data_IF_938642791108
#
_entry.id   IF_938642791108
#
_cell.length_a   1.000
_cell.length_b   1.000
_cell.length_c   1.000
_cell.angle_alpha   90.00
_cell.angle_beta   90.00
_cell.angle_gamma   90.00
#
_symmetry.space_group_name_H-M   'P 1'
#
loop_
_entity.id
_entity.type
_entity.pdbx_description
1 polymer ?
#
# COMPACT_ATOMS: atom_id res chain seq x y z
N UNK A 1 -38.74 25.39 16.76
CA UNK A 1 -38.19 26.71 16.25
C UNK A 1 -36.45 26.01 15.73
N UNK A 2 -35.90 26.19 14.71
CA UNK A 2 -34.41 25.98 14.27
C UNK A 2 -33.77 26.92 15.24
N UNK A 3 -32.79 26.33 15.54
CA UNK A 3 -31.71 27.23 16.95
C UNK A 3 -31.11 27.98 15.74
N UNK A 4 -31.15 29.35 16.72
CA UNK A 4 -30.68 30.70 15.69
C UNK A 4 -28.88 30.75 16.03
N UNK A 5 -28.48 30.22 17.51
CA UNK A 5 -27.08 30.21 17.77
C UNK A 5 -26.97 28.54 18.18
N UNK A 6 -25.37 28.39 18.07
CA UNK A 6 -24.39 26.93 18.09
C UNK A 6 -24.63 26.90 19.45
N UNK A 7 -24.76 25.47 19.61
CA UNK A 7 -24.62 25.00 20.82
C UNK A 7 -23.43 24.66 21.49
N UNK A 8 -22.37 24.91 20.54
CA UNK A 8 -21.11 25.02 21.32
C UNK A 8 -20.50 25.79 21.48
N UNK A 9 -20.79 26.71 20.28
CA UNK A 9 -20.07 28.10 20.89
C UNK A 9 -20.63 29.38 20.76
N UNK A 10 -22.08 29.17 20.84
CA UNK A 10 -22.92 30.41 20.79
C UNK A 10 -23.19 31.59 19.46
N UNK A 11 -22.09 31.42 18.53
CA UNK A 11 -22.43 32.18 17.51
C UNK A 11 -23.63 31.64 16.86
N UNK A 12 -23.72 32.36 15.49
CA UNK A 12 -25.17 33.08 15.09
C UNK A 12 -24.75 31.67 13.55
N UNK A 13 -25.57 30.99 13.32
CA UNK A 13 -25.67 29.78 12.62
C UNK A 13 -25.74 30.47 11.39
N UNK A 14 -25.34 30.09 10.33
CA UNK A 14 -25.11 30.19 8.84
C UNK A 14 -25.55 29.01 7.88
N UNK A 15 -26.08 28.27 8.06
CA UNK A 15 -25.81 26.51 7.31
C UNK A 15 -25.99 25.49 7.99
N UNK A 16 -25.82 24.54 7.61
CA UNK A 16 -25.98 23.02 8.68
C UNK A 16 -25.18 22.58 9.32
N UNK A 17 -23.75 23.77 9.40
CA UNK A 17 -22.87 23.33 10.42
C UNK A 17 -22.06 24.71 10.60
N UNK A 18 -21.96 24.79 11.88
CA UNK A 18 -21.70 25.96 12.41
C UNK A 18 -20.32 26.29 11.58
N UNK A 19 -20.30 27.59 10.97
CA UNK A 19 -18.53 28.40 10.07
C UNK A 19 -17.44 28.44 11.78
N UNK A 20 -17.99 28.93 12.83
CA UNK A 20 -16.78 28.62 13.93
C UNK A 20 -16.18 27.59 14.56
N UNK A 21 -16.62 26.84 14.69
CA UNK A 21 -16.74 25.58 15.36
C UNK A 21 -16.70 24.21 14.62
N UNK A 22 -17.22 23.92 13.56
CA UNK A 22 -17.35 22.75 12.31
C UNK A 22 -18.47 21.92 13.08
N UNK A 23 -19.43 22.29 14.15
CA UNK A 23 -20.57 21.19 14.99
C UNK A 23 -21.63 21.76 14.11
N UNK A 24 -22.25 20.16 13.77
CA UNK A 24 -23.51 20.27 12.63
C UNK A 24 -24.58 20.72 13.87
N UNK A 25 -25.50 21.15 12.95
CA UNK A 25 -26.88 22.18 13.70
C UNK A 25 -27.76 20.97 13.41
N UNK A 26 -27.22 19.90 14.36
CA UNK A 26 -28.41 19.21 15.04
C UNK A 26 -29.69 19.02 16.24
N UNK A 27 -30.66 19.16 15.57
CA UNK A 27 -31.57 19.26 16.88
C UNK A 27 -32.19 17.86 17.63
N UNK A 28 -31.42 16.57 17.24
CA UNK A 28 -31.96 15.96 17.34
C UNK A 28 -31.81 15.38 19.01
N UNK A 29 -32.49 14.85 19.60
CA UNK A 29 -32.60 14.27 21.13
C UNK A 29 -32.09 12.77 20.58
N UNK A 30 -30.91 12.49 21.62
CA UNK A 30 -30.15 11.19 21.74
C UNK A 30 -31.06 10.05 21.86
N UNK A 31 -31.61 9.55 20.66
CA UNK A 31 -31.74 8.23 20.90
C UNK A 31 -31.48 6.92 21.29
N UNK A 32 -32.17 5.94 21.50
CA UNK A 32 -31.18 4.76 21.92
C UNK A 32 -30.66 4.16 19.90
N UNK A 33 -31.97 4.38 19.59
CA UNK A 33 -32.10 4.20 17.81
C UNK A 33 -31.08 5.19 17.65
N UNK A 34 -31.07 6.24 17.85
CA UNK A 34 -30.31 7.05 16.66
C UNK A 34 -28.45 6.80 16.97
N UNK A 35 -28.30 6.10 18.58
CA UNK A 35 -27.12 5.98 19.59
C UNK A 35 -26.54 4.64 18.42
N UNK A 36 -27.29 3.87 18.61
CA UNK A 36 -27.50 2.25 17.89
C UNK A 36 -27.25 2.18 16.36
N UNK A 37 -27.80 3.29 15.69
CA UNK A 37 -28.06 3.75 13.77
C UNK A 37 -26.40 4.16 14.04
N UNK A 38 -25.89 5.01 14.61
CA UNK A 38 -24.72 5.68 14.62
C UNK A 38 -23.85 4.43 14.52
N UNK A 39 -23.54 3.43 16.17
CA UNK A 39 -23.14 2.57 16.48
C UNK A 39 -22.39 1.39 15.28
N UNK A 40 -23.99 0.97 14.76
CA UNK A 40 -23.79 0.23 13.67
C UNK A 40 -23.38 0.72 12.57
N UNK A 41 -23.30 2.05 11.60
CA UNK A 41 -22.96 2.44 10.98
C UNK A 41 -21.27 2.76 10.99
N UNK A 42 -20.68 2.93 12.11
CA UNK A 42 -19.26 3.00 12.23
C UNK A 42 -18.42 2.13 12.86
N UNK A 43 -18.83 0.83 13.37
CA UNK A 43 -18.46 -0.06 13.73
C UNK A 43 -18.50 -1.49 12.85
N UNK A 44 -20.35 -1.30 12.09
CA UNK A 44 -20.44 -2.18 10.74
C UNK A 44 -20.32 -1.74 9.39
N UNK A 45 -20.51 -0.37 9.40
CA UNK A 45 -20.55 0.06 8.36
C UNK A 45 -19.42 0.24 7.73
N UNK A 46 -18.65 -0.94 7.21
CA UNK A 46 -17.42 -0.89 6.32
C UNK A 46 -17.22 0.57 5.82
N UNK A 47 -16.04 1.34 5.77
CA UNK A 47 -16.13 2.30 5.60
C UNK A 47 -16.16 2.24 3.92
N UNK A 48 -16.68 3.17 3.60
CA UNK A 48 -17.75 3.37 2.22
C UNK A 48 -16.32 3.57 1.35
N UNK A 49 -15.40 4.64 2.10
CA UNK A 49 -14.09 5.30 1.34
C UNK A 49 -13.12 3.92 0.74
N UNK A 50 -12.90 2.66 1.84
CA UNK A 50 -11.91 1.85 2.09
C UNK A 50 -12.51 0.66 1.05
N UNK A 51 -13.84 0.30 0.76
CA UNK A 51 -14.29 -0.73 -0.01
C UNK A 51 -14.61 -0.07 -1.39
N UNK A 52 -14.15 1.31 -1.67
CA UNK A 52 -14.75 1.96 -3.16
C UNK A 52 -13.21 1.99 -3.72
N UNK A 53 -12.29 2.55 -2.62
CA UNK A 53 -10.72 2.52 -2.92
C UNK A 53 -9.93 1.39 -3.29
N UNK A 54 -10.48 -0.05 -2.74
CA UNK A 54 -10.17 -1.46 -3.06
C UNK A 54 -10.84 -1.26 -4.45
N UNK A 55 -12.00 -1.49 -4.81
CA UNK A 55 -12.87 -1.83 -5.98
C UNK A 55 -12.08 -0.77 -7.49
N UNK A 56 -12.08 0.41 -6.86
CA UNK A 56 -11.78 1.34 -8.01
C UNK A 56 -10.44 1.30 -8.45
N UNK A 57 -9.08 0.49 -7.80
CA UNK A 57 -7.60 0.63 -7.80
C UNK A 57 -7.95 -0.43 -8.60
N UNK A 58 -8.37 -1.44 -8.68
CA UNK A 58 -8.47 -2.47 -10.01
C UNK A 58 -9.11 -2.01 -11.24
N UNK A 59 -10.22 -1.33 -11.35
CA UNK A 59 -11.11 -1.24 -12.29
C UNK A 59 -10.70 0.44 -12.99
N UNK A 60 -10.15 1.51 -11.95
CA UNK A 60 -9.98 2.81 -12.36
C UNK A 60 -8.92 3.35 -11.73
N UNK A 61 -7.77 3.13 -11.79
CA UNK A 61 -6.73 3.30 -10.86
C UNK A 61 -6.86 4.53 -10.79
N UNK A 62 -6.29 5.66 -12.24
CA UNK A 62 -5.94 6.70 -12.45
C UNK A 62 -6.91 7.46 -11.97
N UNK A 63 -8.69 7.59 -11.63
CA UNK A 63 -9.23 8.36 -11.23
C UNK A 63 -8.80 8.13 -9.35
N UNK A 64 -8.28 7.13 -8.58
CA UNK A 64 -8.24 6.86 -7.59
C UNK A 64 -7.14 8.31 -7.11
N UNK A 65 -6.15 7.87 -8.23
CA UNK A 65 -5.17 8.48 -7.99
C UNK A 65 -4.94 10.05 -7.99
N UNK A 66 -5.55 10.15 -9.26
CA UNK A 66 -5.67 11.62 -9.59
C UNK A 66 -6.56 12.65 -8.88
N UNK A 67 -7.65 11.84 -8.50
CA UNK A 67 -8.68 12.49 -7.05
C UNK A 67 -8.12 13.14 -6.22
N UNK A 68 -7.40 12.34 -5.53
CA UNK A 68 -6.29 12.48 -4.11
C UNK A 68 -5.32 13.42 -4.74
N UNK A 69 -4.37 13.33 -5.63
CA UNK A 69 -3.66 14.03 -6.37
C UNK A 69 -3.87 15.63 -6.71
N UNK A 70 -5.10 15.97 -7.40
CA UNK A 70 -5.92 16.86 -7.35
C UNK A 70 -6.59 17.58 -6.09
N UNK A 71 -6.63 17.06 -4.63
CA UNK A 71 -7.13 17.74 -3.46
C UNK A 71 -8.38 16.67 -3.01
N UNK A 72 -8.81 16.32 -3.15
CA UNK A 72 -10.34 15.61 -3.47
C UNK A 72 -9.86 14.50 -2.38
N UNK A 73 -9.58 14.36 -0.90
CA UNK A 73 -9.07 13.79 -0.16
C UNK A 73 -9.89 13.02 0.60
N UNK A 74 -11.22 13.21 0.79
CA UNK A 74 -12.45 12.49 1.15
C UNK A 74 -13.04 12.10 0.39
N UNK A 75 -13.21 12.01 -0.41
CA UNK A 75 -13.70 10.63 -1.34
C UNK A 75 -12.86 9.22 -1.55
N UNK A 76 -11.90 9.10 -1.67
CA UNK A 76 -11.36 7.63 -1.64
C UNK A 76 -10.47 7.95 -0.16
N UNK A 77 -10.02 6.72 0.26
CA UNK A 77 -9.06 6.44 1.23
C UNK A 77 -8.05 6.89 0.90
N UNK A 78 -6.66 7.76 1.91
CA UNK A 78 -5.55 8.56 1.73
C UNK A 78 -4.85 6.99 1.42
N UNK A 79 -3.53 7.15 0.77
CA UNK A 79 -3.01 6.13 0.25
C UNK A 79 -2.24 5.28 1.65
N UNK A 80 -1.20 6.34 3.08
CA UNK A 80 -0.96 6.13 3.46
C UNK A 80 -1.93 5.07 4.43
N UNK A 81 -3.04 5.58 4.93
CA UNK A 81 -4.20 5.16 5.53
C UNK A 81 -4.95 3.44 5.09
N UNK A 82 -4.76 3.58 3.48
CA UNK A 82 -5.27 2.45 2.65
C UNK A 82 -4.12 1.30 2.60
N UNK A 83 -2.56 1.91 2.65
CA UNK A 83 -1.75 0.58 2.73
C UNK A 83 -1.67 0.08 4.49
N UNK A 84 -1.80 0.59 5.48
CA UNK A 84 -1.83 0.52 6.65
C UNK A 84 -3.31 -0.48 6.88
N UNK A 85 -4.06 -0.48 6.13
CA UNK A 85 -5.67 -1.32 6.43
C UNK A 85 -4.82 -2.50 6.05
N UNK A 86 -5.03 -2.59 4.29
CA UNK A 86 -4.31 -3.82 3.74
C UNK A 86 -3.54 -4.41 4.48
N UNK A 87 -2.06 -4.21 5.20
CA UNK A 87 -1.32 -4.65 5.63
C UNK A 87 -1.85 -5.22 7.13
N UNK A 88 -2.99 -4.49 8.02
CA UNK A 88 -3.31 -4.79 9.13
C UNK A 88 -4.24 -6.20 8.95
N UNK A 89 -5.14 -6.03 7.49
CA UNK A 89 -6.06 -7.45 7.26
C UNK A 89 -4.98 -8.11 7.16
N UNK A 90 -3.90 -8.28 6.21
CA UNK A 90 -3.20 -9.49 5.83
C UNK A 90 -2.11 -10.10 7.17
N UNK A 91 -1.87 -9.27 8.17
CA UNK A 91 -0.48 -9.61 9.23
C UNK A 91 -2.47 -10.41 10.33
N UNK A 92 -3.41 -10.18 10.17
CA UNK A 92 -4.39 -10.33 11.03
C UNK A 92 -4.94 -11.96 10.59
N UNK A 93 -4.60 -12.21 9.37
CA UNK A 93 -5.21 -13.27 8.45
C UNK A 93 -4.18 -14.55 8.56
N UNK A 94 -2.46 -13.66 8.37
CA UNK A 94 -1.58 -14.85 8.89
C UNK A 94 -1.56 -15.09 10.06
N UNK A 95 -1.89 -14.69 11.09
CA UNK A 95 -2.26 -14.95 12.64
C UNK A 95 -3.38 -16.01 12.47
N UNK A 96 -4.27 -15.66 12.00
CA UNK A 96 -5.87 -16.60 11.81
C UNK A 96 -5.24 -17.49 11.45
N UNK A 97 -5.09 -17.85 10.35
CA UNK A 97 -4.52 -19.34 9.42
C UNK A 97 -3.10 -19.70 10.27
N UNK A 98 -2.72 -19.46 11.18
CA UNK A 98 -1.53 -19.55 11.99
C UNK A 98 -0.33 -20.33 11.13
N UNK A 99 -0.15 -19.31 10.22
CA UNK A 99 0.89 -19.24 9.18
C UNK A 99 1.93 -18.43 9.46
N UNK A 100 3.28 -19.12 9.59
CA UNK A 100 4.34 -18.74 10.26
C UNK A 100 5.00 -18.16 9.03
N UNK A 101 5.49 -17.01 8.80
CA UNK A 101 6.73 -16.00 7.83
C UNK A 101 7.70 -17.13 7.14
N UNK A 102 8.35 -17.83 8.67
CA UNK A 102 8.93 -18.86 8.08
C UNK A 102 8.59 -20.11 7.02
N UNK A 103 7.60 -20.55 7.14
CA UNK A 103 7.06 -21.46 5.36
C UNK A 103 6.89 -20.90 4.70
N UNK A 104 6.27 -19.40 4.14
CA UNK A 104 6.78 -18.62 2.92
C UNK A 104 7.83 -18.58 2.48
N UNK A 105 9.18 -18.71 3.51
CA UNK A 105 10.32 -18.36 2.82
C UNK A 105 11.10 -19.13 2.45
N UNK A 106 10.95 -20.49 3.23
CA UNK A 106 11.51 -21.95 3.08
C UNK A 106 11.16 -22.27 2.23
N UNK A 107 10.21 -22.60 1.38
CA UNK A 107 9.67 -22.86 0.02
C UNK A 107 10.59 -22.77 -1.17
N UNK A 108 10.82 -20.89 -0.88
CA UNK A 108 12.15 -20.31 -1.91
C UNK A 108 13.38 -20.85 -1.62
N UNK A 109 13.78 -20.95 -0.37
CA UNK A 109 15.08 -21.35 -0.02
C UNK A 109 15.74 -22.61 -0.53
N UNK A 110 14.63 -23.81 -0.39
CA UNK A 110 14.88 -25.45 -0.63
C UNK A 110 14.90 -25.12 -1.84
N UNK A 111 14.64 -24.41 -2.71
CA UNK A 111 14.29 -24.98 -4.40
C UNK A 111 15.92 -24.18 -4.88
N UNK A 112 16.40 -23.17 -4.29
CA UNK A 112 17.77 -22.44 -4.10
C UNK A 112 19.02 -23.36 -4.00
N UNK A 113 18.79 -23.73 -3.01
CA UNK A 113 19.69 -24.55 -1.85
C UNK A 113 19.90 -26.24 -2.92
N UNK A 114 19.12 -26.23 -3.57
CA UNK A 114 19.06 -27.73 -3.89
C UNK A 114 20.57 -28.12 -5.03
N UNK A 115 21.34 -26.97 -5.59
CA UNK A 115 21.71 -27.21 -6.79
C UNK A 115 23.33 -26.79 -6.57
N UNK A 116 23.62 -25.95 -5.64
CA UNK A 116 24.66 -25.26 -5.53
C UNK A 116 25.52 -25.55 -3.86
N UNK A 117 26.95 -26.63 -4.81
CA UNK A 117 27.67 -26.95 -3.85
C UNK A 117 28.21 -25.40 -3.12
N UNK A 118 27.66 -24.76 -2.32
CA UNK A 118 28.66 -23.70 -1.90
C UNK A 118 30.03 -24.10 -0.96
N UNK A 119 30.86 -23.16 -1.19
CA UNK A 119 32.35 -23.29 0.14
C UNK A 119 31.90 -23.05 1.01
N UNK A 120 32.41 -23.57 2.04
CA UNK A 120 31.99 -22.86 3.88
C UNK A 120 31.86 -21.88 3.60
N UNK A 121 32.80 -20.66 3.37
CA UNK A 121 33.06 -19.49 3.16
C UNK A 121 32.28 -18.57 2.23
N UNK A 122 31.19 -19.09 1.27
CA UNK A 122 30.06 -18.78 1.15
C UNK A 122 28.82 -19.15 1.65
N UNK A 123 28.63 -20.58 2.30
CA UNK A 123 27.93 -20.55 3.50
C UNK A 123 27.66 -19.52 4.50
N UNK A 124 28.62 -19.22 4.99
CA UNK A 124 28.93 -18.75 6.25
C UNK A 124 28.37 -17.48 5.77
N UNK A 125 29.09 -16.66 4.65
CA UNK A 125 28.50 -15.14 4.11
C UNK A 125 26.81 -15.13 3.77
N UNK A 126 26.29 -16.65 3.14
CA UNK A 126 24.85 -16.10 2.98
C UNK A 126 23.83 -16.21 4.26
N UNK A 127 24.79 -16.73 5.72
CA UNK A 127 24.10 -16.64 7.04
C UNK A 127 24.00 -15.70 6.92
N UNK A 128 25.20 -15.36 7.43
CA UNK A 128 25.48 -13.51 7.76
C UNK A 128 24.59 -12.74 6.87
N UNK A 129 24.48 -12.75 5.53
CA UNK A 129 23.62 -11.63 4.87
C UNK A 129 22.33 -12.31 5.12
N UNK A 130 22.02 -13.38 5.46
CA UNK A 130 20.67 -13.37 5.80
C UNK A 130 20.36 -12.89 6.95
N UNK A 131 20.92 -12.90 8.38
CA UNK A 131 21.06 -12.43 9.51
C UNK A 131 21.18 -11.37 9.45
N UNK A 132 21.83 -10.29 8.46
CA UNK A 132 22.12 -8.77 8.76
C UNK A 132 20.61 -8.50 7.81
N UNK A 133 19.50 -8.80 6.81
CA UNK A 133 18.75 -8.84 5.62
C UNK A 133 17.47 -8.71 7.30
N UNK A 134 17.34 -9.73 7.86
CA UNK A 134 15.97 -9.54 8.99
C UNK A 134 16.18 -9.02 10.09
N UNK A 135 17.35 -8.55 11.04
CA UNK A 135 17.60 -7.69 11.60
C UNK A 135 17.27 -6.19 10.81
N UNK A 136 17.46 -5.74 9.44
CA UNK A 136 17.55 -4.08 9.57
C UNK A 136 16.55 -4.80 8.17
N UNK A 137 15.54 -5.39 7.89
CA UNK A 137 14.36 -5.64 7.42
C UNK A 137 13.30 -4.69 7.45
N UNK A 138 13.10 -3.98 8.59
CA UNK A 138 12.02 -3.07 9.22
C UNK A 138 12.69 -1.55 8.54
N UNK A 139 14.31 -1.25 8.40
CA UNK A 139 14.89 -0.23 7.72
C UNK A 139 14.60 -0.11 6.46
N UNK A 140 14.86 -1.53 5.68
CA UNK A 140 15.02 -1.42 4.53
C UNK A 140 13.68 -1.59 4.04
N UNK A 141 12.75 -2.28 4.38
CA UNK A 141 11.05 -1.89 3.91
C UNK A 141 10.83 -0.43 3.69
N UNK A 142 10.80 0.21 4.93
CA UNK A 142 10.81 1.89 4.63
C UNK A 142 11.64 2.26 4.28
N UNK A 143 13.30 2.16 3.08
CA UNK A 143 13.78 2.77 2.37
C UNK A 143 13.16 2.23 0.82
N UNK A 144 12.39 1.38 0.87
CA UNK A 144 11.75 0.89 -0.32
C UNK A 144 10.82 1.63 -1.59
N UNK A 145 10.24 2.73 -0.94
CA UNK A 145 9.32 3.43 -1.75
C UNK A 145 10.10 4.65 -2.02
N UNK A 146 11.08 5.38 -1.39
CA UNK A 146 11.36 6.23 -2.17
C UNK A 146 12.63 6.23 -2.94
N UNK A 147 13.45 4.81 -2.86
CA UNK A 147 14.41 4.90 -3.82
C UNK A 147 13.53 4.38 -4.92
N UNK A 148 12.64 3.07 -5.30
CA UNK A 148 11.53 3.50 -6.33
C UNK A 148 11.33 4.09 -6.87
N UNK A 149 10.40 5.26 -5.96
CA UNK A 149 10.26 6.55 -7.02
C UNK A 149 10.97 7.49 -7.76
N UNK A 150 12.45 7.27 -7.69
CA UNK A 150 13.44 8.02 -8.12
C UNK A 150 13.32 7.68 -9.68
N UNK A 151 13.37 6.16 -10.46
CA UNK A 151 12.96 6.07 -11.50
C UNK A 151 12.21 6.19 -12.31
N UNK A 152 10.99 6.36 -11.49
CA UNK A 152 9.47 6.78 -11.54
C UNK A 152 9.02 8.09 -12.09
N UNK A 153 10.12 8.88 -10.99
CA UNK A 153 10.18 10.35 -11.22
C UNK A 153 11.03 10.94 -12.43
N UNK A 154 11.94 9.80 -13.07
CA UNK A 154 12.74 10.35 -14.12
C UNK A 154 12.28 9.75 -15.45
N UNK A 155 11.74 8.91 -15.59
CA UNK A 155 10.71 8.08 -16.48
C UNK A 155 9.53 9.23 -16.83
N UNK A 156 9.01 9.51 -16.04
CA UNK A 156 7.63 10.32 -16.16
C UNK A 156 7.96 11.77 -15.73
N UNK A 157 8.72 12.56 -15.73
CA UNK A 157 9.31 13.99 -15.58
C UNK A 157 8.57 14.99 -16.20
N UNK A 158 8.33 14.66 -17.54
CA UNK A 158 7.83 15.15 -18.56
C UNK A 158 5.89 14.99 -18.49
N UNK A 159 5.90 14.77 -17.57
CA UNK A 159 4.11 14.83 -16.65
C UNK A 159 3.40 15.49 -15.55
N UNK A 160 4.42 16.35 -15.44
CA UNK A 160 4.26 17.80 -14.76
C UNK A 160 4.16 17.05 -12.97
N UNK A 161 4.21 15.11 -12.79
CA UNK A 161 4.12 14.89 -11.44
C UNK A 161 5.33 15.75 -10.54
N UNK A 162 5.27 15.51 -9.67
CA UNK A 162 6.25 15.76 -8.43
C UNK A 162 6.71 14.98 -7.62
N UNK A 163 7.99 14.81 -6.81
CA UNK A 163 8.26 13.08 -6.26
C UNK A 163 7.48 12.43 -5.09
N UNK A 164 6.58 13.53 -4.60
CA UNK A 164 5.25 13.33 -3.56
C UNK A 164 4.37 12.40 -4.02
N UNK A 165 3.56 12.74 -5.98
CA UNK A 165 3.10 12.37 -6.09
C UNK A 165 3.25 11.20 -6.92
N UNK A 166 4.39 10.92 -7.10
CA UNK A 166 5.04 9.55 -7.85
C UNK A 166 4.89 8.86 -6.55
N UNK A 167 5.02 8.80 -5.18
CA UNK A 167 4.93 8.10 -3.98
C UNK A 167 3.55 7.76 -4.17
N UNK A 168 2.73 8.31 -4.10
CA UNK A 168 1.57 8.64 -4.04
C UNK A 168 1.02 7.13 -5.07
N UNK A 169 1.46 7.20 -6.17
CA UNK A 169 1.34 6.25 -7.32
C UNK A 169 2.05 4.89 -6.89
N UNK A 170 3.06 5.15 -6.10
CA UNK A 170 3.65 4.09 -5.69
C UNK A 170 3.16 2.98 -4.41
N UNK A 171 2.41 3.78 -3.38
CA UNK A 171 1.12 3.72 -1.96
C UNK A 171 0.67 2.97 -2.70
N UNK A 172 -0.15 3.35 -3.76
CA UNK A 172 -1.70 2.79 -3.95
C UNK A 172 -1.20 1.71 -4.84
N UNK A 173 -0.19 1.76 -5.60
CA UNK A 173 -0.20 0.33 -5.92
C UNK A 173 0.58 -0.93 -5.21
N UNK A 174 1.51 -0.49 -4.72
CA UNK A 174 1.88 -1.90 -3.60
C UNK A 174 0.59 -2.01 -2.76
N UNK A 175 -0.22 -0.87 -1.99
CA UNK A 175 -1.10 -1.13 -1.35
C UNK A 175 -2.05 -2.73 -1.78
N UNK A 176 -2.09 -2.77 -3.33
CA UNK A 176 -3.03 -3.73 -3.44
C UNK A 176 -2.47 -5.33 -3.96
N UNK A 177 -1.15 -5.25 -4.09
CA UNK A 177 -0.82 -6.59 -3.60
C UNK A 177 -0.63 -7.56 -2.46
N UNK A 178 -1.43 -6.47 -1.21
CA UNK A 178 -1.94 -7.15 -0.20
C UNK A 178 -2.98 -7.88 -0.42
N UNK A 179 -3.91 -7.68 -1.64
CA UNK A 179 -5.17 -8.51 -1.83
C UNK A 179 -4.63 -9.85 -2.50
N UNK A 180 -3.75 -9.81 -3.85
CA UNK A 180 -3.09 -10.92 -4.36
C UNK A 180 -2.32 -12.25 -3.30
N UNK A 181 -1.33 -11.42 -1.99
CA UNK A 181 -0.97 -11.86 -0.77
C UNK A 181 -2.14 -12.51 -0.03
N UNK A 182 -3.27 -11.85 0.17
CA UNK A 182 -4.44 -12.60 0.92
C UNK A 182 -4.93 -13.77 0.08
N UNK A 183 -5.26 -13.79 -1.03
CA UNK A 183 -5.08 -14.56 -1.73
C UNK A 183 -4.47 -15.59 -2.16
N UNK A 184 -3.21 -15.33 -1.84
CA UNK A 184 -2.50 -16.31 -2.05
C UNK A 184 -2.58 -17.83 -0.61
N UNK A 185 -2.33 -16.70 0.83
CA UNK A 185 -2.91 -17.52 2.34
C UNK A 185 -4.08 -18.20 1.82
N UNK A 186 -5.58 -17.74 1.42
CA UNK A 186 -6.59 -18.42 1.39
C UNK A 186 -5.94 -19.80 0.80
N UNK A 187 -5.54 -19.92 -0.79
CA UNK A 187 -4.90 -20.63 -1.82
C UNK A 187 -4.00 -21.87 -0.41
N UNK A 188 -3.43 -21.41 -0.27
CA UNK A 188 -2.35 -22.08 0.63
C UNK A 188 -2.85 -22.96 1.81
N UNK A 189 -4.26 -22.06 2.46
CA UNK A 189 -4.90 -22.63 3.55
C UNK A 189 -5.50 -23.71 2.88
N UNK A 190 -6.15 -23.72 1.76
CA UNK A 190 -7.71 -24.74 1.42
C UNK A 190 -6.99 -25.70 0.61
N UNK A 191 -6.09 -25.24 0.00
CA UNK A 191 -5.47 -26.11 -1.40
C UNK A 191 -3.94 -26.71 -1.23
N UNK A 192 -3.24 -26.24 -0.16
CA UNK A 192 -1.78 -26.15 0.18
C UNK A 192 -1.12 -25.63 -1.36
N UNK A 193 -1.43 -24.93 -1.92
CA UNK A 193 -1.44 -24.18 -3.20
C UNK A 193 -0.50 -22.93 -2.93
N UNK A 194 0.60 -22.30 -2.78
CA UNK A 194 0.99 -20.83 -2.88
C UNK A 194 1.44 -20.20 -4.08
N UNK A 195 0.98 -18.89 -4.30
CA UNK A 195 0.84 -18.16 -5.73
C UNK A 195 1.98 -17.62 -5.71
N UNK A 196 2.55 -17.38 -4.38
CA UNK A 196 3.53 -16.00 -4.17
C UNK A 196 4.71 -16.21 -4.92
N UNK A 197 4.65 -16.33 -6.00
CA UNK A 197 6.10 -16.21 -6.50
C UNK A 197 5.16 -15.49 -7.95
N UNK A 198 4.18 -15.62 -8.03
CA UNK A 198 3.15 -15.42 -9.27
C UNK A 198 2.77 -13.72 -8.73
N UNK A 199 2.29 -13.67 -7.55
CA UNK A 199 2.03 -12.14 -6.98
C UNK A 199 3.37 -11.25 -7.13
N UNK A 200 4.42 -11.66 -7.33
CA UNK A 200 5.56 -10.46 -7.91
C UNK A 200 5.14 -10.06 -9.22
N UNK A 201 4.98 -10.86 -10.63
CA UNK A 201 4.60 -10.75 -11.05
C UNK A 201 3.90 -10.12 -11.69
N UNK A 202 2.42 -10.50 -11.06
CA UNK A 202 0.89 -9.45 -11.04
C UNK A 202 1.46 -8.40 -10.60
N UNK A 203 2.44 -8.22 -9.41
CA UNK A 203 2.49 -6.70 -8.80
C UNK A 203 3.07 -6.07 -10.22
N UNK A 204 4.02 -6.11 -10.77
CA UNK A 204 4.73 -5.94 -12.07
C UNK A 204 4.11 -5.34 -13.18
N UNK A 205 2.60 -6.05 -13.14
CA UNK A 205 2.29 -5.73 -14.79
C UNK A 205 0.83 -4.66 -13.85
N UNK A 206 0.77 -4.86 -12.80
CA UNK A 206 -0.38 -4.46 -12.23
C UNK A 206 0.18 -2.48 -12.02
N UNK A 207 1.41 -2.57 -11.37
CA UNK A 207 2.56 -1.16 -11.31
C UNK A 207 2.30 -0.85 -12.71
N UNK A 208 2.35 -1.18 -13.70
CA UNK A 208 2.16 -0.71 -15.16
C UNK A 208 1.20 -0.45 -16.06
N UNK A 209 -0.05 -1.49 -15.47
CA UNK A 209 -1.68 -0.92 -15.34
C UNK A 209 -1.71 0.48 -15.04
N UNK A 210 -2.12 0.55 -13.18
CA UNK A 210 -1.33 1.79 -13.14
C UNK A 210 -0.98 3.62 -13.80
N UNK A 211 0.09 3.31 -14.28
CA UNK A 211 1.21 3.92 -14.49
C UNK A 211 0.07 4.30 -16.04
N UNK A 212 -0.10 3.29 -16.79
CA UNK A 212 -0.76 4.08 -17.77
C UNK A 212 -1.78 4.43 -17.87
N UNK A 213 -2.85 4.48 -16.62
CA UNK A 213 -4.15 5.02 -16.28
C UNK A 213 -4.08 6.15 -15.43
N UNK A 214 -2.89 6.33 -15.14
CA UNK A 214 -2.65 8.03 -14.35
C UNK A 214 -1.88 8.74 -14.99
N UNK A 215 -1.27 8.37 -15.60
CA UNK A 215 -0.47 10.01 -16.23
C UNK A 215 -0.56 9.80 -17.66
N UNK A 216 -0.86 11.39 -17.96
CA UNK A 216 -1.89 11.61 -19.24
C UNK A 216 -0.90 11.22 -20.59
N UNK A 217 -1.45 11.22 -21.98
CA UNK A 217 -1.05 10.75 -22.99
C UNK A 217 -1.05 9.41 -23.61
N UNK A 218 -0.43 8.96 -23.85
CA UNK A 218 -0.59 7.14 -24.85
C UNK A 218 -0.50 6.15 -23.39
N UNK A 219 -1.97 5.60 -23.32
CA UNK A 219 -1.59 4.22 -22.31
C UNK A 219 -0.80 3.37 -22.51
N UNK A 220 -0.35 2.83 -23.67
CA UNK A 220 0.58 1.66 -24.45
C UNK A 220 2.19 1.92 -23.77
N UNK A 221 2.40 3.48 -24.18
CA UNK A 221 3.68 3.62 -24.18
C UNK A 221 3.86 4.32 -22.56
N UNK A 222 2.91 4.93 -21.82
CA UNK A 222 2.69 4.86 -20.20
C UNK A 222 2.60 3.56 -19.97
N UNK A 223 2.32 2.26 -19.98
CA UNK A 223 2.14 1.09 -19.73
C UNK A 223 3.82 0.20 -19.26
N UNK A 224 4.87 0.17 -20.46
CA UNK A 224 6.11 0.08 -20.72
C UNK A 224 6.81 0.68 -20.10
N UNK A 225 6.62 2.10 -20.17
CA UNK A 225 7.55 3.07 -19.14
C UNK A 225 7.21 2.62 -17.97
N UNK A 226 5.88 2.38 -17.02
CA UNK A 226 5.90 2.17 -15.87
C UNK A 226 6.63 0.97 -15.95
N UNK A 227 6.14 -0.14 -16.13
CA UNK A 227 7.24 -1.49 -16.14
C UNK A 227 8.66 -1.38 -16.31
N UNK A 228 9.17 -0.56 -16.80
CA UNK A 228 11.23 -0.56 -17.09
C UNK A 228 11.10 0.13 -16.10
N UNK A 229 10.06 1.56 -15.66
CA UNK A 229 10.52 2.14 -14.21
C UNK A 229 10.79 1.73 -12.66
N UNK A 230 9.63 0.63 -13.03
CA UNK A 230 9.69 -0.32 -11.36
C UNK A 230 10.72 -1.51 -12.08
N UNK A 231 11.02 -1.75 -12.28
CA UNK A 231 12.28 -3.09 -12.85
C UNK A 231 13.82 -1.69 -12.27
N UNK A 232 14.01 -0.60 -13.06
CA UNK A 232 14.98 -0.11 -12.87
C UNK A 232 14.86 0.78 -10.83
N UNK A 233 13.53 0.81 -10.86
CA UNK A 233 13.77 1.07 -9.22
C UNK A 233 14.28 -0.31 -8.16
N UNK A 234 13.56 -1.59 -8.80
CA UNK A 234 13.77 -2.64 -8.02
C UNK A 234 15.75 -2.93 -8.47
N UNK A 235 16.20 -3.07 -9.16
CA UNK A 235 17.57 -2.92 -9.34
C UNK A 235 18.36 -1.93 -8.59
N UNK A 236 17.61 -0.45 -8.79
CA UNK A 236 18.14 0.37 -7.96
C UNK A 236 18.82 0.28 -6.40
N UNK A 237 17.07 -0.69 -5.57
CA UNK A 237 16.83 -0.82 -4.64
C UNK A 237 18.13 -1.91 -4.18
N UNK A 238 18.39 -2.99 -4.86
CA UNK A 238 19.24 -4.19 -4.79
C UNK A 238 20.67 -3.60 -4.94
N UNK A 239 21.20 -2.79 -6.13
CA UNK A 239 22.33 -2.18 -5.98
C UNK A 239 22.56 -1.27 -4.26
N UNK A 240 21.61 -0.53 -3.55
CA UNK A 240 21.72 0.69 -2.73
C UNK A 240 21.97 -0.54 -1.33
N UNK A 241 21.14 -1.30 -1.15
CA UNK A 241 21.23 -2.50 -0.51
C UNK A 241 22.38 -3.04 -0.09
N UNK A 242 23.15 -3.91 -1.48
CA UNK A 242 24.57 -4.68 -1.74
C UNK A 242 25.83 -3.82 -1.34
N UNK A 243 25.47 -2.43 -1.46
CA UNK A 243 26.47 -1.09 -0.80
C UNK A 243 26.39 -1.43 0.43
N UNK A 244 25.45 -0.81 1.03
CA UNK A 244 24.72 -0.57 2.75
C UNK A 244 25.65 -1.69 3.60
N UNK A 245 25.12 -3.17 2.65
CA UNK A 245 26.21 -4.78 2.98
C UNK A 245 27.61 -4.50 2.84
N UNK A 246 27.86 -3.94 1.93
CA UNK A 246 29.30 -4.12 1.88
C UNK A 246 29.89 -3.19 2.73
N UNK A 247 29.62 -1.97 2.86
CA UNK A 247 30.27 -0.98 3.96
C UNK A 247 30.07 -1.61 5.27
N UNK A 248 28.58 -2.26 5.64
CA UNK A 248 28.73 -2.73 7.46
C UNK A 248 29.69 -4.16 7.35
N UNK A 249 30.38 -5.00 6.09
CA UNK A 249 31.53 -5.78 6.45
C UNK A 249 33.04 -5.40 6.57
N UNK A 250 32.77 -3.75 5.91
CA UNK A 250 34.15 -3.28 6.09
C UNK A 250 34.74 -2.47 6.95
N UNK A 251 33.16 -2.26 7.78
CA UNK A 251 33.70 -1.61 9.63
C UNK A 251 33.90 -2.57 10.28
#
# INVERSE_FOLDING_TARGET
MEPTNCINCGEELRGEYCHKCGNPVTNNRLTFKTVFQEFYQRVFGFDTKFSRTLIHLFTKPGRVVNTYINGNRTYYMGPVAYIFWMLTVFVLLMSAFEIDMRDLTQSTQELMAQDQKLTAKQEQLNEDLMNWISNNFRLMTFALFPVIAIPQLLFFRKKGFNYIEHLVVLVYSNAQVFVFSILSLFLLYYFAYSIQTEVALINFIFFAYVCSMTYAGNKWWNFFKGLFSYLVGYLLLIFVTGITVAIFYMS
#
